data_IF_191283396837
#
_entry.id   IF_191283396837
#
_cell.length_a   1.000
_cell.length_b   1.000
_cell.length_c   1.000
_cell.angle_alpha   90.00
_cell.angle_beta   90.00
_cell.angle_gamma   90.00
#
_symmetry.space_group_name_H-M   'P 1'
#
loop_
_entity.id
_entity.type
_entity.pdbx_description
1 polymer ?
#
# COMPACT_ATOMS: atom_id res chain seq x y z
N UNK A 1 -19.39 -1.59 12.00
CA UNK A 1 -18.56 -2.37 11.37
C UNK A 1 -17.08 -2.05 10.71
N UNK A 2 -16.29 -3.34 11.17
CA UNK A 2 -14.84 -2.56 10.18
C UNK A 2 -14.63 -3.40 8.95
N UNK A 3 -13.88 -3.39 8.12
CA UNK A 3 -13.65 -4.27 7.09
C UNK A 3 -12.26 -4.56 7.21
N UNK A 4 -11.70 -5.54 6.46
CA UNK A 4 -10.40 -6.14 6.40
C UNK A 4 -9.43 -4.75 5.40
N UNK A 5 -10.10 -4.65 4.14
CA UNK A 5 -9.90 -3.79 3.44
C UNK A 5 -9.49 -1.93 3.32
N UNK A 6 -11.02 -1.63 3.92
CA UNK A 6 -10.83 -0.19 4.46
C UNK A 6 -9.96 -0.04 5.72
N UNK A 7 -10.00 -1.17 6.53
CA UNK A 7 -8.90 -0.79 7.55
C UNK A 7 -7.33 -0.74 6.82
N UNK A 8 -6.92 -1.55 5.80
CA UNK A 8 -5.77 -1.56 5.32
C UNK A 8 -5.60 -0.23 4.42
N UNK A 9 -6.48 0.57 3.97
CA UNK A 9 -6.32 1.58 3.31
C UNK A 9 -6.56 2.88 4.13
N UNK A 10 -7.15 2.74 4.97
CA UNK A 10 -7.44 4.08 6.04
C UNK A 10 -6.05 4.26 7.01
N UNK A 11 -5.53 3.06 7.69
CA UNK A 11 -4.75 2.83 8.60
C UNK A 11 -3.81 3.86 8.58
N UNK A 12 -3.26 4.36 7.23
CA UNK A 12 -2.38 5.45 7.39
C UNK A 12 -2.50 6.56 8.00
N UNK A 13 -3.95 7.18 7.59
CA UNK A 13 -4.71 8.42 7.88
C UNK A 13 -5.01 8.28 9.65
N UNK A 14 -5.71 6.88 9.56
CA UNK A 14 -5.83 6.69 11.22
C UNK A 14 -4.64 6.72 12.54
N UNK A 15 -3.63 6.73 11.75
CA UNK A 15 -1.86 6.61 12.47
C UNK A 15 -1.53 8.07 12.83
N UNK A 16 -2.02 9.09 11.59
CA UNK A 16 -1.65 10.36 11.57
C UNK A 16 -2.58 11.33 12.57
N UNK A 17 -3.84 10.47 12.89
CA UNK A 17 -4.66 11.28 14.01
C UNK A 17 -4.65 10.77 14.89
N UNK A 18 -3.59 9.65 15.41
CA UNK A 18 -3.24 8.76 16.70
C UNK A 18 -4.36 8.02 16.90
N UNK A 19 -4.61 7.11 16.47
CA UNK A 19 -5.67 5.96 16.67
C UNK A 19 -4.26 4.56 16.60
N UNK A 20 -3.70 4.86 17.12
CA UNK A 20 -2.69 3.52 17.17
C UNK A 20 -2.84 2.25 18.05
N UNK A 21 -3.81 2.83 18.70
CA UNK A 21 -4.12 1.69 19.94
C UNK A 21 -5.39 0.82 18.97
N UNK A 22 -6.32 1.72 17.99
CA UNK A 22 -7.54 1.13 17.39
C UNK A 22 -6.67 0.28 16.04
N UNK A 23 -5.58 0.86 15.86
CA UNK A 23 -5.27 0.18 14.52
C UNK A 23 -4.46 -1.56 14.81
N UNK A 24 -3.52 -1.26 16.30
CA UNK A 24 -3.06 -2.48 16.56
C UNK A 24 -4.42 -3.41 16.87
N UNK A 25 -5.12 -2.92 17.69
CA UNK A 25 -6.28 -3.58 18.09
C UNK A 25 -7.24 -4.48 16.73
N UNK A 26 -7.23 -3.53 16.21
CA UNK A 26 -8.19 -4.36 14.69
C UNK A 26 -7.15 -5.12 13.58
N UNK A 27 -5.92 -4.65 13.97
CA UNK A 27 -5.15 -5.92 13.13
C UNK A 27 -4.41 -7.08 13.58
N UNK A 28 -4.94 -7.04 14.92
CA UNK A 28 -4.87 -8.23 16.07
C UNK A 28 -6.18 -9.23 15.96
N UNK A 29 -7.56 -8.83 15.49
CA UNK A 29 -8.66 -9.46 15.28
C UNK A 29 -8.71 -10.05 14.55
N UNK A 30 -8.20 -9.13 12.65
CA UNK A 30 -7.69 -9.87 11.82
C UNK A 30 -7.20 -11.11 11.67
N UNK A 31 -5.86 -10.84 12.12
CA UNK A 31 -4.65 -11.74 12.30
C UNK A 31 -5.44 -12.94 12.96
N UNK A 32 -5.89 -12.86 14.37
CA UNK A 32 -6.39 -13.83 14.84
C UNK A 32 -7.63 -14.66 14.70
N UNK A 33 -8.10 -14.05 13.34
CA UNK A 33 -9.20 -14.61 13.00
C UNK A 33 -8.96 -15.89 11.37
N UNK A 34 -7.79 -15.87 11.05
CA UNK A 34 -6.93 -16.40 10.04
C UNK A 34 -6.62 -17.94 11.02
N UNK A 35 -7.53 -19.01 10.20
CA UNK A 35 -6.93 -20.12 10.56
C UNK A 35 -6.81 -21.63 9.07
N UNK A 36 -6.40 -22.53 9.23
CA UNK A 36 -6.40 -23.88 8.34
C UNK A 36 -7.77 -23.98 8.40
N UNK A 37 -8.71 -24.05 8.84
CA UNK A 37 -10.13 -24.33 8.52
C UNK A 37 -10.91 -23.14 7.34
N UNK A 38 -10.26 -21.85 7.25
CA UNK A 38 -11.06 -21.06 6.48
C UNK A 38 -9.95 -20.96 5.38
N UNK A 39 -8.86 -21.67 5.08
CA UNK A 39 -7.64 -22.11 4.01
C UNK A 39 -7.02 -20.70 4.27
N UNK A 40 -7.12 -20.52 5.87
CA UNK A 40 -5.97 -19.20 6.03
C UNK A 40 -6.29 -17.77 5.93
N UNK A 41 -7.64 -17.58 5.42
CA UNK A 41 -8.04 -15.95 5.05
C UNK A 41 -8.79 -15.56 6.69
N UNK A 42 -8.46 -14.28 6.53
CA UNK A 42 -8.93 -13.82 7.58
C UNK A 42 -10.43 -13.48 7.60
N UNK A 43 -10.97 -12.71 8.45
CA UNK A 43 -12.56 -12.77 8.02
C UNK A 43 -12.63 -11.26 7.08
N UNK A 44 -13.82 -11.10 6.57
CA UNK A 44 -13.69 -9.83 5.94
C UNK A 44 -14.22 -8.49 6.77
N UNK A 45 -14.96 -8.84 7.53
CA UNK A 45 -15.16 -8.06 8.76
C UNK A 45 -15.89 -8.60 9.90
N UNK A 46 -15.80 -6.97 10.74
CA UNK A 46 -16.27 -7.55 12.56
C UNK A 46 -17.40 -6.38 12.97
N UNK A 47 -18.02 -6.65 13.70
CA UNK A 47 -18.91 -5.78 14.60
C UNK A 47 -17.87 -4.99 15.64
N UNK A 48 -18.30 -3.58 16.33
CA UNK A 48 -17.07 -3.22 16.79
C UNK A 48 -17.57 -4.03 18.22
N UNK A 49 -18.19 -4.87 18.41
CA UNK A 49 -18.22 -5.79 20.34
C UNK A 49 -16.70 -6.92 19.65
N UNK A 50 -16.52 -7.04 18.57
CA UNK A 50 -15.78 -7.92 17.77
C UNK A 50 -16.20 -9.24 17.42
N UNK A 51 -17.19 -9.29 17.23
CA UNK A 51 -18.07 -10.55 16.30
C UNK A 51 -18.03 -10.63 14.99
N UNK A 52 -17.60 -11.44 14.37
CA UNK A 52 -18.02 -11.34 13.29
C UNK A 52 -19.35 -10.82 12.62
N UNK A 53 -18.94 -9.88 11.44
CA UNK A 53 -20.36 -9.40 10.75
C UNK A 53 -21.08 -10.26 10.30
N UNK A 54 -22.40 -10.61 10.39
CA UNK A 54 -23.17 -11.78 9.80
C UNK A 54 -23.88 -11.32 8.55
N UNK A 55 -23.35 -10.42 7.71
CA UNK A 55 -23.87 -10.49 6.35
C UNK A 55 -22.78 -11.00 5.56
N UNK A 56 -21.07 -10.79 6.43
CA UNK A 56 -20.12 -11.58 5.62
C UNK A 56 -19.41 -12.85 5.98
N UNK A 57 -20.02 -13.42 7.54
CA UNK A 57 -19.58 -14.64 7.30
C UNK A 57 -20.92 -15.68 8.26
N UNK A 58 -21.42 -16.93 7.31
CA UNK A 58 -21.97 -17.60 7.87
C UNK A 58 -21.08 -19.17 8.75
N UNK A 59 -20.54 -19.36 7.81
CA UNK A 59 -19.53 -20.32 8.34
C UNK A 59 -18.25 -20.47 8.07
N UNK A 60 -17.45 -21.32 8.69
CA UNK A 60 -16.03 -21.52 8.33
C UNK A 60 -15.96 -21.58 6.59
N UNK A 61 -17.21 -22.33 5.96
CA UNK A 61 -16.97 -22.86 4.67
C UNK A 61 -18.04 -21.62 3.78
N UNK A 62 -18.55 -20.84 3.89
CA UNK A 62 -19.65 -19.81 3.97
C UNK A 62 -19.24 -18.60 4.06
N UNK A 63 -18.24 -17.69 3.67
CA UNK A 63 -17.95 -16.22 3.91
C UNK A 63 -17.39 -15.71 2.81
N UNK A 64 -16.46 -14.08 3.07
CA UNK A 64 -16.58 -13.13 1.96
C UNK A 64 -14.95 -13.48 2.04
N UNK A 65 -14.13 -13.90 0.62
CA UNK A 65 -13.08 -14.02 1.05
C UNK A 65 -12.09 -13.21 -0.42
N UNK A 66 -11.08 -12.67 -0.19
CA UNK A 66 -10.68 -12.15 -1.46
C UNK A 66 -9.07 -12.26 -1.17
N UNK A 67 -8.06 -12.56 -2.35
CA UNK A 67 -7.07 -13.06 -2.17
C UNK A 67 -5.73 -11.59 -1.74
N UNK A 68 -5.98 -10.97 -2.53
CA UNK A 68 -5.50 -9.92 -1.87
C UNK A 68 -5.33 -9.12 -0.47
N UNK A 69 -6.24 -9.23 0.41
CA UNK A 69 -6.90 -8.68 1.72
C UNK A 69 -5.88 -9.51 2.81
N UNK A 70 -5.30 -10.73 2.60
CA UNK A 70 -4.71 -11.39 3.70
C UNK A 70 -2.87 -10.58 3.72
N UNK A 71 -2.82 -10.21 2.02
CA UNK A 71 -1.06 -9.50 2.17
C UNK A 71 -1.60 -8.00 2.11
N UNK A 72 -2.31 -7.90 2.15
CA UNK A 72 -2.16 -6.07 2.51
C UNK A 72 -2.32 -5.99 3.59
N UNK A 73 -3.22 -6.62 4.57
CA UNK A 73 -2.80 -6.56 6.40
C UNK A 73 -1.39 -6.78 6.76
N UNK A 74 -0.75 -7.89 6.23
CA UNK A 74 0.55 -7.71 6.15
C UNK A 74 1.24 -7.17 5.72
N UNK A 75 1.46 -6.47 4.80
CA UNK A 75 1.77 -4.85 4.08
C UNK A 75 1.69 -3.63 5.40
N UNK A 76 0.47 -3.61 5.65
CA UNK A 76 0.18 -3.05 6.82
C UNK A 76 0.34 -2.48 7.90
N UNK A 77 0.57 -4.22 8.28
CA UNK A 77 0.67 -4.58 10.18
C UNK A 77 3.00 -4.00 9.87
N UNK A 78 2.98 -4.46 8.88
CA UNK A 78 4.49 -3.70 8.95
C UNK A 78 4.98 -2.03 8.34
N UNK A 79 3.73 -1.43 7.61
CA UNK A 79 3.88 -0.17 7.66
C UNK A 79 3.86 0.66 8.85
N UNK A 80 2.38 0.17 9.60
CA UNK A 80 2.49 0.64 11.06
C UNK A 80 3.96 0.46 12.18
N UNK A 81 4.49 -0.64 12.10
CA UNK A 81 6.02 -0.79 12.67
C UNK A 81 6.66 -0.04 12.29
N UNK A 82 6.76 0.65 10.66
CA UNK A 82 7.89 1.51 10.24
C UNK A 82 7.50 2.86 11.02
N UNK A 83 5.65 3.51 10.92
CA UNK A 83 5.74 4.74 11.71
C UNK A 83 5.74 4.96 12.80
N UNK A 84 5.72 3.53 14.01
CA UNK A 84 5.02 3.86 15.46
C UNK A 84 6.45 3.55 16.03
N UNK A 85 7.44 2.49 15.61
CA UNK A 85 8.41 1.90 15.78
C UNK A 85 7.64 0.74 16.63
N UNK A 86 7.09 0.44 16.91
CA UNK A 86 5.87 0.19 18.23
C UNK A 86 6.14 -1.89 17.61
N UNK A 87 6.97 -2.72 18.58
CA UNK A 87 7.42 -4.02 17.93
C UNK A 87 6.11 -4.87 18.13
N UNK A 88 4.83 -4.61 18.86
CA UNK A 88 3.69 -5.41 19.07
C UNK A 88 3.13 -5.52 17.63
N UNK A 89 3.09 -4.43 16.66
CA UNK A 89 2.45 -5.04 15.06
C UNK A 89 3.40 -6.08 14.18
N UNK A 90 4.84 -6.71 15.26
CA UNK A 90 5.22 -7.89 14.37
C UNK A 90 5.35 -8.78 15.33
N UNK A 91 5.54 -8.97 16.69
CA UNK A 91 5.82 -9.20 17.85
C UNK A 91 4.29 -10.29 18.63
N UNK A 92 3.37 -9.98 18.38
CA UNK A 92 1.98 -10.24 18.89
C UNK A 92 1.96 -11.72 18.44
N UNK A 93 1.64 -12.62 19.44
CA UNK A 93 1.39 -13.85 18.79
C UNK A 93 0.67 -14.25 17.34
N UNK A 94 -0.84 -13.37 17.79
CA UNK A 94 -1.57 -14.02 16.86
C UNK A 94 -1.16 -12.94 15.54
N UNK A 95 -0.50 -11.71 15.01
CA UNK A 95 0.02 -10.90 13.83
C UNK A 95 1.33 -11.79 13.82
N UNK A 96 2.05 -12.53 14.65
CA UNK A 96 3.69 -13.33 14.01
C UNK A 96 3.08 -14.39 13.61
N UNK A 97 2.04 -15.08 13.78
CA UNK A 97 1.33 -16.27 13.74
C UNK A 97 0.52 -16.05 12.01
N UNK A 98 0.18 -15.25 11.57
CA UNK A 98 -0.81 -14.52 10.88
C UNK A 98 0.25 -14.34 9.40
N UNK A 99 1.17 -13.14 9.92
CA UNK A 99 2.02 -12.97 9.07
C UNK A 99 2.82 -14.51 8.15
N UNK A 100 3.06 -15.48 9.36
CA UNK A 100 4.16 -16.38 8.48
C UNK A 100 2.86 -17.66 8.06
N UNK A 101 1.63 -18.08 8.49
CA UNK A 101 0.74 -18.31 7.79
C UNK A 101 0.51 -17.89 6.27
N UNK A 102 -0.01 -16.61 6.48
CA UNK A 102 -0.31 -16.24 5.02
C UNK A 102 0.91 -16.14 3.95
N UNK A 103 2.44 -16.08 4.23
CA UNK A 103 3.65 -15.89 3.87
C UNK A 103 3.79 -17.25 2.69
N UNK A 104 3.25 -18.41 3.31
CA UNK A 104 3.55 -19.78 3.56
C UNK A 104 2.76 -20.60 3.10
N UNK A 105 1.39 -20.97 3.98
CA UNK A 105 0.30 -22.20 3.82
C UNK A 105 -0.63 -21.18 3.12
N UNK A 106 -0.59 -19.99 2.95
CA UNK A 106 -2.13 -19.27 2.69
C UNK A 106 -1.26 -19.39 1.04
N UNK A 107 -0.30 -18.92 0.45
CA UNK A 107 0.34 -19.14 -0.85
C UNK A 107 0.36 -20.91 -1.87
N UNK A 108 0.77 -21.56 -1.08
CA UNK A 108 0.74 -22.94 -1.07
C UNK A 108 -0.99 -23.55 -1.30
N UNK A 109 -1.59 -22.98 -0.11
CA UNK A 109 -2.90 -23.54 -0.61
C UNK A 109 -3.91 -23.14 -1.84
N UNK A 110 -3.32 -21.67 -2.30
CA UNK A 110 -4.16 -20.46 -3.11
C UNK A 110 -2.91 -20.64 -4.54
N UNK A 111 -2.40 -21.38 -5.09
CA UNK A 111 -1.61 -21.26 -6.17
C UNK A 111 -2.15 -22.25 -7.68
N UNK A 112 -3.21 -21.52 -7.62
CA UNK A 112 -3.79 -22.68 -9.14
C UNK A 112 -3.27 -22.75 -10.41
N UNK A 113 -1.98 -21.89 -10.55
CA UNK A 113 -1.46 -22.03 -11.57
C UNK A 113 0.00 -22.51 -11.47
N UNK A 114 0.18 -23.29 -10.03
CA UNK A 114 1.56 -23.68 -9.65
C UNK A 114 2.85 -22.60 -10.22
N UNK A 115 3.03 -21.30 -10.02
CA UNK A 115 3.41 -20.60 -10.28
C UNK A 115 4.12 -19.80 -8.86
N UNK A 116 3.54 -20.00 -7.63
CA UNK A 116 3.71 -19.22 -6.11
C UNK A 116 2.97 -17.83 -6.00
N UNK A 117 1.87 -17.85 -7.58
CA UNK A 117 1.09 -16.32 -7.25
C UNK A 117 -0.11 -16.86 -6.59
N UNK A 118 -0.55 -16.65 -5.46
CA UNK A 118 -2.03 -16.66 -4.97
C UNK A 118 -3.00 -16.08 -5.87
N UNK A 119 -4.19 -16.88 -6.00
CA UNK A 119 -5.51 -16.89 -6.82
C UNK A 119 -6.37 -17.73 -6.51
N UNK A 120 -7.54 -18.21 -7.06
CA UNK A 120 -8.51 -18.64 -6.72
C UNK A 120 -9.26 -19.51 -7.77
N UNK A 121 -9.83 -20.44 -7.41
CA UNK A 121 -10.91 -21.34 -8.64
C UNK A 121 -11.94 -20.93 -9.44
N UNK A 122 -12.11 -19.43 -9.22
CA UNK A 122 -12.85 -18.38 -10.37
C UNK A 122 -14.34 -18.80 -10.25
N UNK A 123 -15.05 -19.10 -9.33
CA UNK A 123 -16.45 -18.82 -9.16
C UNK A 123 -17.02 -17.39 -9.69
N UNK A 124 -16.21 -16.06 -9.20
CA UNK A 124 -16.70 -14.63 -9.34
C UNK A 124 -17.97 -14.85 -8.07
N UNK A 125 -17.79 -15.41 -7.31
CA UNK A 125 -18.62 -15.30 -6.01
C UNK A 125 -17.90 -15.37 -4.79
N UNK A 126 -17.83 -14.07 -4.01
CA UNK A 126 -17.38 -13.34 -3.10
C UNK A 126 -17.19 -14.84 -1.89
N UNK A 127 -18.13 -14.85 -1.54
CA UNK A 127 -18.39 -15.93 -0.31
C UNK A 127 -18.04 -17.41 -0.83
N UNK A 128 -17.34 -18.10 -2.32
CA UNK A 128 -16.32 -18.61 -2.39
C UNK A 128 -15.27 -18.45 -2.59
N UNK A 129 -14.42 -17.10 -2.57
CA UNK A 129 -13.55 -16.70 -2.64
C UNK A 129 -13.22 -16.15 -4.54
N UNK A 130 -12.49 -15.12 -3.87
CA UNK A 130 -11.84 -14.03 -5.77
C UNK A 130 -10.78 -13.85 -5.84
N UNK A 131 -9.82 -13.90 -6.85
CA UNK A 131 -8.86 -13.71 -7.08
C UNK A 131 -8.43 -12.22 -7.12
N UNK A 132 -9.50 -11.83 -6.91
CA UNK A 132 -9.64 -9.79 -6.80
C UNK A 132 -10.38 -9.11 -6.03
N UNK A 133 -10.05 -7.87 -5.54
CA UNK A 133 -10.89 -6.99 -5.20
C UNK A 133 -12.05 -6.19 -6.23
N UNK A 134 -12.52 -6.83 -7.63
CA UNK A 134 -12.71 -6.19 -8.19
C UNK A 134 -14.38 -6.58 -7.55
N UNK A 135 -15.48 -5.93 -7.55
CA UNK A 135 -16.99 -5.98 -6.73
C UNK A 135 -17.64 -6.95 -7.88
N UNK A 136 -17.57 -6.55 -9.16
CA UNK A 136 -18.61 -7.34 -10.00
C UNK A 136 -17.26 -7.75 -11.47
N UNK A 137 -17.35 -9.38 -10.73
CA UNK A 137 -16.32 -9.87 -12.21
C UNK A 137 -17.89 -10.57 -13.38
N UNK A 138 -17.60 -10.67 -14.57
CA UNK A 138 -18.28 -11.59 -15.13
C UNK A 138 -17.32 -12.96 -15.90
N UNK A 139 -18.24 -14.00 -16.36
CA UNK A 139 -17.08 -15.39 -16.71
C UNK A 139 -16.33 -14.69 -18.16
N UNK A 140 -15.27 -15.35 -18.22
CA UNK A 140 -14.73 -16.32 -17.54
C UNK A 140 -13.85 -15.53 -16.35
N UNK A 141 -14.23 -16.29 -14.92
CA UNK A 141 -13.84 -15.46 -14.12
C UNK A 141 -12.05 -15.54 -13.65
N UNK A 142 -11.54 -14.55 -13.17
CA UNK A 142 -10.38 -14.66 -12.45
C UNK A 142 -9.74 -15.94 -11.97
N UNK A 143 -8.35 -16.43 -12.55
CA UNK A 143 -7.99 -17.33 -11.58
C UNK A 143 -6.73 -16.78 -10.72
N UNK A 144 -6.26 -15.24 -11.38
CA UNK A 144 -4.87 -14.62 -10.55
C UNK A 144 -5.21 -13.67 -11.35
N UNK A 145 -4.79 -12.35 -10.23
CA UNK A 145 -5.56 -11.22 -10.29
C UNK A 145 -4.42 -9.99 -10.30
N UNK A 146 -4.26 -9.17 -10.64
CA UNK A 146 -3.02 -8.24 -10.63
C UNK A 146 -3.19 -7.65 -9.10
N UNK A 147 -4.28 -7.08 -8.71
CA UNK A 147 -4.32 -6.32 -7.57
C UNK A 147 -3.63 -7.96 -6.40
N UNK A 148 -3.91 -9.06 -6.97
CA UNK A 148 -3.73 -10.12 -5.99
C UNK A 148 -2.11 -10.10 -5.69
N UNK A 149 -1.40 -10.24 -6.63
CA UNK A 149 0.19 -10.68 -7.55
C UNK A 149 0.95 -9.13 -6.61
N UNK A 150 0.60 -7.82 -7.03
CA UNK A 150 0.98 -6.71 -6.53
C UNK A 150 0.97 -6.75 -4.97
N UNK A 151 -0.53 -7.08 -4.44
CA UNK A 151 -0.50 -7.00 -2.59
C UNK A 151 0.54 -8.17 -2.01
N UNK A 152 0.83 -9.37 -2.89
CA UNK A 152 1.39 -10.37 -2.28
C UNK A 152 2.91 -9.94 -2.69
N UNK A 153 3.24 -9.26 -3.88
CA UNK A 153 4.39 -8.59 -3.91
C UNK A 153 5.03 -7.52 -2.53
N UNK A 154 4.15 -6.73 -2.35
CA UNK A 154 4.31 -5.40 -1.55
C UNK A 154 4.10 -5.97 -0.07
N UNK A 155 3.29 -7.11 -0.04
CA UNK A 155 3.94 -7.85 1.61
C UNK A 155 5.28 -8.40 1.98
N UNK A 156 5.72 -9.35 0.72
CA UNK A 156 6.96 -9.96 0.38
C UNK A 156 8.28 -8.72 0.37
N UNK A 157 7.77 -7.40 0.01
CA UNK A 157 8.85 -6.59 0.16
C UNK A 157 8.93 -5.53 1.11
N UNK A 158 7.77 -5.59 1.68
CA UNK A 158 7.94 -4.90 3.42
C UNK A 158 8.49 -5.66 3.92
N UNK A 159 8.56 -7.24 4.32
CA UNK A 159 8.86 -7.89 5.01
C UNK A 159 10.16 -8.02 4.95
N UNK A 160 10.82 -8.02 4.01
CA UNK A 160 12.32 -8.26 3.62
C UNK A 160 12.77 -6.93 4.07
N UNK A 161 12.58 -5.45 4.25
CA UNK A 161 12.78 -4.45 4.01
C UNK A 161 12.94 -4.05 5.61
N UNK A 162 12.45 -4.52 6.28
CA UNK A 162 11.63 -3.35 7.75
C UNK A 162 11.44 -5.07 8.45
N UNK A 163 11.31 -5.93 8.69
CA UNK A 163 11.05 -7.10 9.59
C UNK A 163 11.95 -8.39 9.97
N UNK A 164 13.43 -7.53 9.09
CA UNK A 164 14.27 -8.73 9.39
C UNK A 164 14.68 -8.60 11.34
N UNK A 165 14.98 -7.48 11.62
CA UNK A 165 15.33 -7.07 13.27
C UNK A 165 14.30 -7.74 14.16
N UNK A 166 13.29 -8.12 13.87
CA UNK A 166 12.26 -8.62 14.67
C UNK A 166 11.84 -9.71 14.20
N UNK A 167 11.57 -10.57 12.80
CA UNK A 167 10.87 -11.63 12.99
C UNK A 167 11.86 -12.75 12.41
N UNK A 168 13.28 -12.07 12.03
CA UNK A 168 14.86 -12.98 12.02
C UNK A 168 15.05 -12.47 10.55
N UNK A 169 16.56 -12.60 10.44
CA UNK A 169 17.10 -12.23 9.14
C UNK A 169 17.20 -12.99 8.06
N UNK A 170 17.01 -14.46 8.12
CA UNK A 170 16.23 -15.26 7.13
C UNK A 170 15.22 -15.35 6.66
N UNK A 171 14.24 -14.65 7.66
CA UNK A 171 12.60 -14.86 7.35
C UNK A 171 12.91 -13.38 6.01
N UNK A 172 13.89 -12.60 6.06
CA UNK A 172 13.79 -11.08 5.81
C UNK A 172 14.58 -11.84 4.30
N UNK A 173 15.62 -12.69 4.30
CA UNK A 173 16.06 -12.55 3.22
C UNK A 173 15.33 -13.87 1.96
N UNK A 174 14.42 -14.76 2.70
CA UNK A 174 13.42 -15.50 1.71
C UNK A 174 12.45 -14.59 1.40
N UNK A 175 11.71 -13.29 2.40
CA UNK A 175 11.03 -12.51 1.80
C UNK A 175 11.52 -12.19 0.11
N UNK A 176 13.26 -11.22 0.67
CA UNK A 176 13.34 -10.30 -0.34
C UNK A 176 13.53 -11.46 -1.86
N UNK A 177 13.95 -12.69 -1.91
CA UNK A 177 13.90 -13.58 -2.84
C UNK A 177 12.60 -13.90 -3.49
N UNK A 178 11.58 -13.58 -2.59
CA UNK A 178 10.02 -14.11 -3.50
C UNK A 178 9.42 -12.55 -3.98
N UNK A 179 9.73 -11.27 -3.24
CA UNK A 179 9.91 -10.22 -4.14
C UNK A 179 10.20 -9.69 -5.74
N UNK A 180 11.19 -10.27 -5.44
CA UNK A 180 12.27 -10.82 -6.63
C UNK A 180 11.47 -11.43 -7.78
N UNK A 181 11.21 -12.71 -7.19
CA UNK A 181 10.77 -14.00 -8.30
C UNK A 181 9.21 -13.14 -8.55
N UNK A 182 8.42 -12.51 -7.68
CA UNK A 182 7.28 -11.78 -7.94
C UNK A 182 7.28 -10.84 -9.00
N UNK A 183 8.13 -9.91 -9.08
CA UNK A 183 8.29 -8.65 -9.84
C UNK A 183 9.12 -9.01 -11.08
N UNK A 184 9.87 -10.29 -10.82
CA UNK A 184 10.47 -10.78 -12.72
C UNK A 184 9.06 -11.52 -13.50
N UNK A 185 8.12 -12.03 -12.57
CA UNK A 185 6.89 -12.84 -13.22
C UNK A 185 5.95 -11.80 -13.45
N UNK A 186 5.64 -10.83 -12.77
CA UNK A 186 4.73 -9.46 -13.02
C UNK A 186 5.46 -8.65 -14.63
N UNK A 187 6.74 -8.12 -14.75
CA UNK A 187 7.69 -7.82 -15.65
C UNK A 187 7.59 -8.81 -17.12
N UNK A 188 7.98 -10.19 -16.83
CA UNK A 188 7.78 -11.14 -17.67
C UNK A 188 6.36 -11.46 -18.54
N UNK A 189 5.94 -11.68 -17.82
CA UNK A 189 4.21 -12.53 -18.10
C UNK A 189 3.64 -11.96 -18.11
N UNK A 190 3.16 -10.61 -17.03
CA UNK A 190 1.94 -10.13 -17.40
C UNK A 190 1.57 -8.78 -18.25
N UNK A 191 2.81 -8.11 -18.62
CA UNK A 191 3.15 -7.06 -20.03
C UNK A 191 2.20 -7.80 -21.12
N UNK A 192 1.09 -6.81 -22.11
CA UNK A 192 0.57 -7.60 -23.04
C UNK A 192 0.98 -6.34 -24.28
N UNK A 193 2.40 -7.18 -25.14
CA UNK A 193 2.82 -6.09 -25.59
C UNK A 193 2.05 -5.36 -26.95
N UNK A 194 1.02 -6.76 -27.27
CA UNK A 194 0.19 -5.93 -28.51
C UNK A 194 -0.73 -5.15 -28.13
N UNK A 195 -1.38 -5.00 -26.59
CA UNK A 195 -2.49 -3.74 -25.97
C UNK A 195 -1.30 -2.19 -25.34
N UNK A 196 0.26 -2.90 -25.15
CA UNK A 196 0.31 -1.76 -24.29
C UNK A 196 0.03 -1.24 -22.85
N UNK A 197 -0.05 -2.18 -22.02
CA UNK A 197 -0.56 -2.54 -20.83
C UNK A 197 -0.43 -4.06 -20.25
N UNK A 198 -0.18 -4.14 -18.88
CA UNK A 198 -0.34 -5.04 -17.85
C UNK A 198 -1.74 -4.99 -18.10
N UNK A 199 -1.92 -6.42 -18.37
CA UNK A 199 -2.93 -7.74 -17.67
C UNK A 199 -3.55 -7.53 -16.44
N UNK A 200 -5.08 -7.38 -16.20
CA UNK A 200 -5.37 -7.50 -15.05
C UNK A 200 -5.83 -8.76 -14.29
N UNK A 201 -5.13 -9.88 -15.07
CA UNK A 201 -5.43 -11.16 -14.19
C UNK A 201 -5.74 -12.06 -15.78
N UNK A 202 -5.29 -13.39 -15.48
CA UNK A 202 -5.71 -14.94 -16.15
C UNK A 202 -7.13 -15.57 -15.37
N UNK A 203 -7.46 -15.97 -16.58
CA UNK A 203 -8.53 -16.53 -16.84
C UNK A 203 -8.36 -17.64 -16.92
N UNK A 204 -9.55 -18.98 -17.08
CA UNK A 204 -9.26 -20.61 -18.19
C UNK A 204 -9.16 -20.15 -19.60
N UNK A 205 -9.21 -19.31 -19.93
CA UNK A 205 -9.60 -18.40 -21.11
C UNK A 205 -8.17 -17.74 -21.94
N UNK A 206 -7.09 -17.46 -20.76
CA UNK A 206 -5.53 -16.64 -20.93
C UNK A 206 -5.85 -14.89 -20.51
N UNK A 207 -5.11 -14.43 -20.43
CA UNK A 207 -5.04 -12.96 -20.08
C UNK A 207 -6.12 -11.63 -20.52
N UNK A 208 -6.48 -11.25 -19.46
CA UNK A 208 -7.71 -10.14 -19.44
C UNK A 208 -7.07 -9.16 -20.10
N UNK A 209 -7.37 -8.61 -21.00
CA UNK A 209 -7.11 -7.47 -22.31
C UNK A 209 -7.63 -6.17 -21.89
N UNK A 210 -8.67 -6.34 -21.00
CA UNK A 210 -9.86 -5.21 -20.34
C UNK A 210 -9.25 -4.24 -19.68
N UNK A 211 -9.86 -3.27 -19.66
CA UNK A 211 -10.03 -2.43 -18.00
C UNK A 211 -10.59 -2.92 -17.12
N UNK A 212 -10.03 -3.32 -15.86
CA UNK A 212 -10.50 -4.10 -15.02
C UNK A 212 -10.67 -3.59 -13.53
N UNK A 213 -10.83 -2.54 -13.68
CA UNK A 213 -11.01 -1.72 -11.95
C UNK A 213 -9.44 -1.64 -11.29
N UNK A 214 -10.16 -2.33 -9.60
CA UNK A 214 -9.04 -2.62 -8.69
C UNK A 214 -7.72 -3.50 -9.62
N UNK A 215 -8.13 -4.30 -10.22
CA UNK A 215 -6.94 -5.39 -11.07
C UNK A 215 -6.30 -4.47 -11.64
N UNK A 216 -6.44 -3.21 -12.06
CA UNK A 216 -5.89 -2.50 -13.05
C UNK A 216 -4.74 -1.26 -12.38
N UNK A 217 -5.44 -0.54 -11.27
CA UNK A 217 -4.45 0.01 -10.77
C UNK A 217 -4.00 -0.56 -9.43
N UNK A 218 -4.28 -1.30 -8.89
CA UNK A 218 -3.59 -1.77 -7.70
C UNK A 218 -1.69 -2.25 -7.92
N UNK A 219 -1.18 -2.42 -9.29
CA UNK A 219 -0.15 -2.67 -9.73
C UNK A 219 0.69 -1.61 -9.29
N UNK A 220 0.06 -0.09 -9.21
CA UNK A 220 1.01 1.10 -9.73
C UNK A 220 0.73 1.22 -7.61
N UNK A 221 -0.86 1.27 -7.09
CA UNK A 221 -0.44 1.42 -5.53
C UNK A 221 0.41 0.74 -5.18
N UNK A 222 0.79 -0.44 -5.35
CA UNK A 222 1.74 -1.19 -4.92
C UNK A 222 2.79 -1.21 -5.66
N UNK A 223 3.37 -0.39 -6.27
CA UNK A 223 4.61 -0.06 -7.03
C UNK A 223 5.33 -1.30 -7.44
N UNK A 224 4.66 -2.61 -7.76
CA UNK A 224 5.56 -3.79 -8.52
C UNK A 224 5.78 -3.17 -10.23
N UNK A 225 4.80 -2.26 -10.76
CA UNK A 225 5.66 -1.78 -11.66
C UNK A 225 6.57 -0.96 -11.82
N UNK A 226 7.14 -1.13 -12.97
CA UNK A 226 8.76 -0.42 -13.11
C UNK A 226 8.38 1.03 -13.50
N UNK A 227 9.33 1.95 -13.43
CA UNK A 227 9.38 3.36 -13.63
C UNK A 227 10.08 3.53 -14.89
N UNK A 228 9.54 2.31 -16.22
CA UNK A 228 9.67 2.43 -17.19
C UNK A 228 8.44 2.92 -18.23
N UNK A 229 8.94 2.76 -19.54
CA UNK A 229 8.03 2.96 -20.63
C UNK A 229 6.98 2.12 -20.57
N UNK A 230 6.83 0.44 -19.84
CA UNK A 230 5.73 -0.05 -19.70
C UNK A 230 5.09 0.84 -18.59
N UNK A 231 5.43 1.08 -17.07
CA UNK A 231 4.48 1.93 -16.52
C UNK A 231 4.10 2.99 -16.50
N UNK A 232 5.19 3.54 -17.33
CA UNK A 232 4.29 5.11 -18.25
C UNK A 232 3.37 4.52 -19.02
N UNK A 233 2.82 3.55 -19.94
CA UNK A 233 2.01 3.29 -20.79
C UNK A 233 1.03 2.94 -20.20
N UNK A 234 0.93 2.13 -19.47
CA UNK A 234 -0.14 1.08 -18.31
C UNK A 234 -0.63 2.70 -17.18
N UNK A 235 -0.05 3.64 -17.02
CA UNK A 235 -1.07 5.06 -16.02
C UNK A 235 -1.63 5.46 -17.31
N UNK A 236 -0.96 5.85 -18.54
CA UNK A 236 -2.26 6.22 -19.52
C UNK A 236 -3.29 5.31 -19.79
N UNK A 237 -2.98 4.17 -19.61
CA UNK A 237 -4.37 3.18 -20.65
C UNK A 237 -5.36 3.33 -18.67
N UNK A 238 -4.60 3.10 -17.40
CA UNK A 238 -5.14 3.33 -16.34
C UNK A 238 -6.38 5.06 -16.30
N UNK A 239 -5.96 5.72 -16.69
CA UNK A 239 -6.17 7.40 -17.03
C UNK A 239 -7.49 7.38 -17.87
N UNK A 240 -7.22 6.47 -19.22
CA UNK A 240 -8.02 6.15 -20.33
C UNK A 240 -9.08 5.18 -19.93
N UNK A 241 -9.28 4.38 -19.36
CA UNK A 241 -10.42 3.10 -18.69
C UNK A 241 -10.71 4.05 -17.35
N UNK A 242 -10.41 5.17 -16.30
CA UNK A 242 -11.40 5.66 -15.19
C UNK A 242 -12.16 6.81 -15.58
N UNK A 243 -11.60 7.13 -17.59
CA UNK A 243 -12.64 8.46 -18.17
C UNK A 243 -13.64 7.69 -18.56
N UNK A 244 -13.40 6.58 -19.23
CA UNK A 244 -14.41 5.55 -19.84
C UNK A 244 -15.63 4.91 -18.71
N UNK A 245 -14.94 4.47 -17.98
CA UNK A 245 -15.23 3.01 -16.99
C UNK A 245 -15.06 4.03 -15.46
N UNK A 246 -15.94 4.86 -15.10
CA UNK A 246 -15.06 5.28 -13.77
C UNK A 246 -15.60 4.26 -12.36
N UNK A 247 -15.56 3.62 -11.56
CA UNK A 247 -15.77 3.21 -10.38
C UNK A 247 -17.25 3.63 -9.77
N UNK A 248 -17.76 2.66 -9.69
CA UNK A 248 -19.49 2.89 -9.14
C UNK A 248 -19.67 3.61 -7.89
N UNK A 249 -17.82 3.36 -6.84
CA UNK A 249 -17.97 3.76 -5.08
C UNK A 249 -17.37 4.79 -5.09
N UNK A 250 -17.39 5.80 -4.12
CA UNK A 250 -16.23 6.52 -3.63
C UNK A 250 -14.84 5.78 -3.72
N UNK A 251 -14.91 4.93 -2.74
CA UNK A 251 -14.12 4.31 -1.99
C UNK A 251 -12.31 3.78 -3.10
N UNK A 252 -12.68 3.34 -4.12
CA UNK A 252 -12.17 3.09 -5.10
C UNK A 252 -11.37 4.29 -5.51
N UNK A 253 -11.93 5.13 -5.50
CA UNK A 253 -10.94 6.20 -6.13
C UNK A 253 -10.35 6.95 -5.04
N UNK A 254 -10.07 6.46 -3.72
CA UNK A 254 -9.25 6.90 -2.86
C UNK A 254 -7.65 6.09 -3.03
N UNK A 255 -7.77 5.34 -3.66
CA UNK A 255 -6.25 4.41 -4.03
C UNK A 255 -5.64 5.02 -5.22
N UNK A 256 -6.34 6.27 -5.96
CA UNK A 256 -6.10 6.85 -7.26
C UNK A 256 -4.57 7.99 -6.83
N UNK A 257 -4.92 8.81 -5.76
CA UNK A 257 -4.05 9.71 -5.64
C UNK A 257 -2.60 8.74 -5.22
N UNK A 258 -2.21 7.70 -4.70
CA UNK A 258 -1.14 6.86 -4.37
C UNK A 258 -0.88 6.06 -6.10
N UNK A 259 -1.80 5.55 -6.73
CA UNK A 259 -1.32 4.78 -8.04
C UNK A 259 -0.53 6.45 -8.77
N UNK A 260 -0.72 7.36 -8.71
CA UNK A 260 -0.07 8.40 -9.50
C UNK A 260 1.28 8.87 -8.81
N UNK A 261 1.03 9.31 -7.62
CA UNK A 261 1.90 10.07 -6.82
C UNK A 261 4.02 9.34 -6.78
N UNK A 262 3.19 7.80 -6.86
CA UNK A 262 4.55 7.25 -7.46
C UNK A 262 5.29 6.95 -7.91
N UNK A 263 4.79 7.46 -9.03
CA UNK A 263 5.45 7.48 -10.21
C UNK A 263 5.53 8.55 -10.77
N UNK A 264 5.52 10.03 -10.10
CA UNK A 264 5.51 11.24 -10.69
C UNK A 264 4.40 12.00 -11.23
N UNK A 265 3.46 10.86 -11.06
CA UNK A 265 2.25 11.72 -12.30
C UNK A 265 1.40 12.79 -11.25
N UNK A 266 2.40 13.60 -10.73
CA UNK A 266 1.78 14.59 -9.77
C UNK A 266 0.67 15.32 -9.93
N UNK A 267 -0.01 16.18 -11.15
CA UNK A 267 -1.09 16.39 -11.36
C UNK A 267 -2.46 15.87 -11.72
N UNK A 268 -2.00 14.47 -11.83
CA UNK A 268 -3.14 13.66 -12.09
C UNK A 268 -3.67 12.91 -11.08
N UNK A 269 -2.49 12.91 -9.50
CA UNK A 269 -2.82 12.90 -8.55
C UNK A 269 -3.43 13.83 -7.83
N UNK A 270 -2.98 14.83 -7.70
CA UNK A 270 -3.70 16.50 -7.24
C UNK A 270 -5.33 16.59 -7.87
N UNK A 271 -5.51 16.06 -9.29
CA UNK A 271 -6.95 15.93 -9.49
C UNK A 271 -7.58 14.98 -8.79
N UNK A 272 -7.06 13.65 -8.64
CA UNK A 272 -8.03 13.13 -7.76
C UNK A 272 -7.85 13.59 -6.01
N UNK A 273 -6.80 13.98 -5.76
CA UNK A 273 -7.13 14.73 -4.05
C UNK A 273 -8.34 15.77 -4.50
N UNK A 274 -8.45 16.59 -5.11
CA UNK A 274 -9.00 17.71 -5.18
C UNK A 274 -10.15 17.15 -5.57
N UNK A 275 -11.12 16.30 -6.45
CA UNK A 275 -12.12 15.20 -6.43
C UNK A 275 -12.60 14.54 -4.96
N UNK A 276 -11.64 14.33 -4.21
CA UNK A 276 -12.36 13.46 -3.10
C UNK A 276 -12.62 14.66 -2.30
N UNK A 277 -11.73 15.56 -2.12
CA UNK A 277 -12.03 16.80 -0.95
C UNK A 277 -13.31 17.40 -1.19
N UNK A 278 -14.28 17.37 -2.54
CA UNK A 278 -15.32 17.66 -2.83
C UNK A 278 -16.17 16.72 -1.78
N UNK A 279 -16.11 15.43 -2.52
CA UNK A 279 -16.93 14.33 -1.92
C UNK A 279 -17.13 13.69 -0.24
N UNK A 280 -17.89 14.80 0.01
CA UNK A 280 -18.06 14.51 1.83
C UNK A 280 -19.12 13.43 2.11
N UNK A 281 -18.23 11.94 1.97
CA UNK A 281 -19.01 11.19 2.00
C UNK A 281 -19.12 10.48 3.99
N UNK A 282 -20.00 10.00 4.34
CA UNK A 282 -19.81 9.32 5.84
C UNK A 282 -19.23 7.83 5.73
N UNK A 283 -18.24 7.98 4.74
CA UNK A 283 -17.62 7.20 4.58
C UNK A 283 -16.49 6.76 5.28
N UNK A 284 -15.99 6.61 6.54
CA UNK A 284 -14.71 6.68 7.17
C UNK A 284 -13.46 6.48 6.21
N UNK A 285 -13.29 5.63 5.31
CA UNK A 285 -12.03 5.62 4.67
C UNK A 285 -11.80 6.88 3.56
N UNK A 286 -12.83 7.71 3.13
CA UNK A 286 -12.55 8.78 2.88
C UNK A 286 -12.05 9.91 2.99
N UNK A 287 -12.06 10.16 4.50
CA UNK A 287 -11.35 11.39 4.95
C UNK A 287 -10.01 10.54 5.83
N UNK A 288 -9.78 9.20 5.87
CA UNK A 288 -9.12 8.75 6.51
C UNK A 288 -7.55 8.85 5.49
N UNK A 289 -8.21 8.25 4.46
CA UNK A 289 -6.91 8.65 3.19
C UNK A 289 -6.99 9.70 2.66
N UNK A 290 -7.53 11.09 2.97
CA UNK A 290 -7.66 11.96 1.98
C UNK A 290 -6.22 12.75 3.13
N UNK A 291 -6.01 12.49 4.65
CA UNK A 291 -5.72 13.07 5.32
C UNK A 291 -4.18 12.62 5.10
N UNK A 292 -4.33 10.89 4.67
CA UNK A 292 -2.90 9.92 4.20
C UNK A 292 -2.20 11.52 2.78
N UNK A 293 -3.43 10.91 2.42
CA UNK A 293 -2.87 11.78 0.83
C UNK A 293 -2.39 13.63 0.70
N UNK A 294 -2.78 14.00 1.78
CA UNK A 294 -2.37 15.81 2.21
C UNK A 294 -0.84 15.41 2.74
N UNK A 295 -1.01 14.85 4.19
CA UNK A 295 -0.03 14.93 5.42
C UNK A 295 0.76 13.65 4.63
N UNK A 296 0.95 12.99 4.02
CA UNK A 296 2.11 12.16 3.82
C UNK A 296 2.49 12.19 1.77
N UNK A 297 1.25 12.03 1.27
CA UNK A 297 1.39 11.89 -0.26
C UNK A 297 1.84 12.99 -0.79
N UNK A 298 1.38 14.08 -0.60
CA UNK A 298 1.73 15.77 -1.18
C UNK A 298 2.97 16.15 -0.34
N UNK A 299 3.61 15.82 0.48
CA UNK A 299 4.78 15.87 1.02
C UNK A 299 6.04 14.66 1.14
N UNK A 300 5.69 13.97 0.41
CA UNK A 300 6.44 12.44 0.41
C UNK A 300 7.39 12.15 1.45
N UNK A 301 6.40 12.57 2.60
CA UNK A 301 6.77 11.81 3.94
C UNK A 301 6.97 10.70 4.22
N UNK A 302 8.22 9.78 4.71
CA UNK A 302 8.15 8.07 4.69
C UNK A 302 8.89 8.48 5.96
N UNK A 303 8.97 7.11 6.83
CA UNK A 303 9.76 6.47 8.15
C UNK A 303 10.83 5.97 6.87
N UNK A 304 12.52 6.11 7.31
CA UNK A 304 13.12 5.94 6.25
C UNK A 304 13.71 4.16 7.11
N UNK A 305 14.34 3.23 6.56
CA UNK A 305 14.37 1.92 6.50
C UNK A 305 15.04 1.94 8.02
N UNK A 306 15.87 3.21 8.91
CA UNK A 306 16.31 3.26 10.12
C UNK A 306 15.76 3.90 11.00
N UNK A 307 15.47 3.69 12.23
CA UNK A 307 15.21 4.64 13.41
C UNK A 307 15.65 6.12 13.00
N UNK A 308 14.84 6.81 13.45
CA UNK A 308 15.37 8.53 13.27
C UNK A 308 15.37 8.98 11.70
N UNK A 309 15.42 7.96 10.84
CA UNK A 309 15.24 8.37 9.57
C UNK A 309 14.19 8.76 9.10
N UNK A 310 13.59 10.24 8.59
CA UNK A 310 13.03 10.52 7.41
C UNK A 310 13.35 10.91 6.25
N UNK A 311 12.13 10.69 5.25
CA UNK A 311 12.19 10.48 3.87
C UNK A 311 11.09 11.52 3.14
N UNK A 312 11.49 12.51 2.32
CA UNK A 312 10.74 13.74 1.80
C UNK A 312 10.76 13.57 0.63
N UNK A 313 9.85 13.93 -0.51
CA UNK A 313 9.80 14.72 -1.69
C UNK A 313 8.37 15.46 -2.13
N UNK A 314 8.69 16.69 -2.33
CA UNK A 314 7.64 17.60 -2.80
C UNK A 314 6.64 16.86 -4.15
N UNK A 315 5.81 16.82 -3.69
CA UNK A 315 4.76 16.35 -4.88
C UNK A 315 3.41 17.67 -5.13
N UNK A 316 3.88 18.66 -4.81
CA UNK A 316 2.72 19.87 -5.37
C UNK A 316 3.68 20.68 -6.36
N UNK A 317 2.61 21.86 -7.10
CA UNK A 317 3.06 22.39 -8.27
C UNK A 317 4.16 23.24 -8.12
N UNK A 318 4.74 23.97 -8.77
CA UNK A 318 6.42 24.71 -8.27
C UNK A 318 5.92 26.06 -7.86
N UNK A 319 4.86 26.90 -8.28
CA UNK A 319 3.96 27.97 -7.65
C UNK A 319 3.67 27.86 -6.39
N UNK A 320 2.84 26.74 -5.37
CA UNK A 320 2.27 26.39 -4.80
C UNK A 320 3.40 25.91 -3.62
N UNK A 321 2.82 26.32 -2.20
CA UNK A 321 3.06 25.99 -0.72
C UNK A 321 2.55 24.61 -0.36
N UNK A 322 2.93 23.60 0.73
CA UNK A 322 2.43 23.22 1.38
C UNK A 322 3.06 23.21 2.91
N UNK A 323 2.54 23.15 4.16
CA UNK A 323 3.21 22.70 4.99
C UNK A 323 2.19 22.33 5.94
N UNK A 324 2.44 21.16 6.89
CA UNK A 324 2.13 19.90 7.41
C UNK A 324 2.63 20.16 9.00
N UNK A 325 2.00 19.83 10.02
CA UNK A 325 2.84 20.06 11.30
C UNK A 325 2.36 19.00 12.21
N UNK A 326 2.32 18.30 13.33
CA UNK A 326 1.90 17.32 13.74
C UNK A 326 1.88 15.67 13.48
N UNK A 327 3.14 15.48 12.18
CA UNK A 327 3.45 14.43 12.11
C UNK A 327 4.22 13.51 13.02
N UNK A 328 3.37 12.47 12.93
CA UNK A 328 4.12 11.32 14.07
C UNK A 328 5.17 10.78 13.46
N UNK A 329 6.27 10.09 13.73
CA UNK A 329 7.26 9.39 13.15
C UNK A 329 8.36 8.89 14.41
N UNK A 330 7.92 7.28 14.61
CA UNK A 330 8.49 6.73 15.89
C UNK A 330 8.21 7.27 16.99
N UNK A 331 9.41 8.01 17.66
CA UNK A 331 9.64 8.92 18.81
C UNK A 331 9.39 10.46 18.93
N UNK A 332 9.75 10.95 17.37
CA UNK A 332 9.74 12.00 17.03
C UNK A 332 8.14 12.46 16.36
N UNK A 333 7.67 14.08 16.80
CA UNK A 333 6.69 14.62 15.78
C UNK A 333 7.61 15.82 15.32
N UNK A 334 6.98 15.52 14.27
CA UNK A 334 7.41 16.95 12.95
C UNK A 334 7.03 17.64 12.31
N UNK A 335 7.29 18.42 11.66
CA UNK A 335 6.36 19.06 10.60
C UNK A 335 7.30 19.61 9.20
N UNK A 336 6.65 19.75 8.16
CA UNK A 336 7.20 19.69 6.81
C UNK A 336 6.55 20.68 6.53
N UNK A 337 7.52 21.65 5.57
CA UNK A 337 7.15 23.00 4.65
C UNK A 337 7.80 22.66 3.18
N UNK A 338 6.98 22.28 2.21
CA UNK A 338 7.55 22.48 0.90
C UNK A 338 6.72 24.00 -0.10
N UNK A 339 7.97 24.36 -0.45
CA UNK A 339 7.99 25.51 -1.59
C UNK A 339 8.14 25.22 -2.62
N UNK A 340 7.23 25.06 -3.49
CA UNK A 340 7.20 24.08 -4.98
C UNK A 340 8.24 23.22 -4.67
N UNK A 341 9.02 22.99 -5.52
CA UNK A 341 10.20 21.78 -5.82
C UNK A 341 11.24 22.34 -5.65
N UNK A 342 11.46 23.53 -5.04
CA UNK A 342 12.79 24.08 -4.98
C UNK A 342 13.33 24.49 -3.39
N UNK A 343 12.13 24.56 -2.34
CA UNK A 343 13.03 24.44 -1.35
C UNK A 343 11.97 23.67 -0.12
N UNK A 344 12.64 22.91 0.63
CA UNK A 344 12.19 22.94 1.85
C UNK A 344 12.42 22.44 3.03
N UNK A 345 11.64 22.64 4.17
CA UNK A 345 11.77 23.20 5.80
C UNK A 345 11.24 21.56 6.19
N UNK A 346 12.21 21.32 7.25
CA UNK A 346 11.51 20.21 8.09
C UNK A 346 12.04 21.05 10.00
N UNK A 347 11.26 20.39 10.40
CA UNK A 347 11.52 20.99 12.18
C UNK A 347 10.70 19.26 12.98
N UNK A 348 11.43 19.31 14.08
CA UNK A 348 11.20 18.49 15.28
C UNK A 348 10.45 19.05 16.57
N UNK A 349 9.49 19.44 16.64
CA UNK A 349 8.46 19.56 17.20
C UNK A 349 8.73 19.44 18.59
N UNK A 350 8.59 17.57 18.67
CA UNK A 350 8.94 16.81 20.38
C UNK A 350 9.60 15.52 19.49
N UNK A 351 10.22 15.23 20.63
CA UNK A 351 11.44 14.06 20.34
C UNK A 351 12.56 13.89 20.06
N UNK A 352 13.40 13.02 19.82
CA UNK A 352 14.94 13.17 19.64
C UNK A 352 15.14 13.75 18.10
N UNK A 353 16.44 13.75 17.74
CA UNK A 353 16.75 14.14 16.80
C UNK A 353 16.56 13.58 15.30
N UNK A 354 16.38 13.56 14.36
CA UNK A 354 16.44 12.68 13.34
C UNK A 354 17.32 13.34 11.99
N UNK A 355 17.83 12.17 11.31
CA UNK A 355 18.29 12.34 9.98
C UNK A 355 17.09 12.42 8.52
N UNK A 356 17.29 13.62 8.23
CA UNK A 356 16.43 14.14 6.92
C UNK A 356 16.91 13.93 5.41
N UNK A 357 16.32 12.60 4.83
CA UNK A 357 16.65 13.10 4.01
C UNK A 357 15.47 13.41 2.51
N UNK A 358 16.04 14.72 1.68
CA UNK A 358 14.75 14.86 0.65
C UNK A 358 15.26 14.57 -0.56
N UNK A 359 14.16 14.34 -1.13
CA UNK A 359 14.58 13.96 -2.73
C UNK A 359 14.45 14.87 -3.47
N UNK A 360 14.52 15.34 -4.67
CA UNK A 360 14.69 16.39 -5.50
C UNK A 360 13.85 15.83 -6.74
N UNK A 361 13.09 16.70 -7.68
CA UNK A 361 12.84 16.22 -8.95
C UNK A 361 13.69 15.58 -9.84
N UNK A 362 14.66 16.17 -9.69
CA UNK A 362 16.31 15.64 -10.61
C UNK A 362 16.71 14.59 -10.07
N UNK A 363 16.18 13.75 -8.87
CA UNK A 363 16.61 12.56 -8.56
C UNK A 363 17.81 13.14 -7.11
N UNK A 364 18.34 14.22 -7.20
CA UNK A 364 19.05 14.30 -5.79
C UNK A 364 18.49 14.08 -5.17
N UNK A 365 19.54 13.69 -3.84
CA UNK A 365 19.07 13.88 -2.62
C UNK A 365 20.01 14.52 -1.51
N UNK A 366 19.14 15.81 -0.69
CA UNK A 366 19.96 16.58 0.22
C UNK A 366 19.93 15.35 1.77
N UNK A 367 20.79 15.61 2.52
CA UNK A 367 20.77 14.36 3.74
C UNK A 367 21.75 15.30 4.57
N UNK A 368 20.39 15.53 5.45
CA UNK A 368 21.26 16.61 7.29
C UNK A 368 20.10 16.18 8.13
N UNK A 369 21.10 16.78 9.33
CA UNK A 369 20.47 16.42 10.41
C UNK A 369 19.51 17.12 11.31
N UNK A 370 18.43 17.10 11.62
CA UNK A 370 17.41 17.98 12.28
C UNK A 370 17.40 17.76 13.51
N UNK A 371 17.60 18.55 14.59
CA UNK A 371 17.88 18.31 16.02
C UNK A 371 16.57 18.99 16.70
N UNK A 372 16.53 18.07 17.66
CA UNK A 372 15.24 17.95 18.67
C UNK A 372 15.18 19.25 19.03
N UNK A 373 13.91 19.73 18.85
CA UNK A 373 13.53 21.16 18.88
C UNK A 373 13.64 22.52 17.95
N UNK A 374 14.84 21.92 16.68
CA UNK A 374 15.20 22.90 15.67
C UNK A 374 14.57 22.10 14.79
N UNK A 375 15.00 23.70 13.72
CA UNK A 375 14.06 23.45 12.22
C UNK A 375 15.54 23.59 11.29
N UNK A 376 15.44 23.12 9.99
CA UNK A 376 16.08 23.03 8.76
C UNK A 376 15.70 23.09 8.02
N UNK A 377 15.86 24.16 6.74
CA UNK A 377 15.49 24.64 5.53
C UNK A 377 16.90 23.80 4.65
N UNK A 378 16.41 23.50 3.45
CA UNK A 378 17.43 22.98 2.28
C UNK A 378 16.37 23.76 0.86
N UNK A 379 17.62 23.20 0.00
CA UNK A 379 17.17 24.01 -1.27
C UNK A 379 17.97 23.08 -2.19
N UNK A 380 17.34 22.76 -3.80
CA UNK A 380 17.27 22.18 -4.53
C UNK A 380 18.95 22.78 -5.07
N UNK A 381 19.72 23.48 -4.74
CA UNK A 381 21.03 23.49 -5.06
C UNK A 381 21.84 23.17 -4.02
N UNK A 382 21.83 22.82 -2.52
CA UNK A 382 22.59 22.55 -1.36
C UNK A 382 22.83 21.17 -1.76
N UNK A 383 22.87 20.25 -2.61
CA UNK A 383 23.55 18.92 -2.74
C UNK A 383 24.90 18.18 -2.14
N UNK A 384 24.78 18.27 -0.65
CA UNK A 384 26.06 16.96 -0.47
C UNK A 384 25.43 16.04 -1.67
N UNK A 385 26.39 15.73 -2.79
CA UNK A 385 25.93 14.75 -3.60
C UNK A 385 26.34 13.53 -2.40
N UNK A 386 25.44 12.61 -2.18
CA UNK A 386 24.98 11.28 -1.84
C UNK A 386 24.61 10.23 -3.61
N UNK A 387 25.44 9.78 -4.69
CA UNK A 387 24.85 9.37 -5.78
C UNK A 387 23.85 8.43 -4.91
N UNK A 388 22.46 8.22 -5.59
CA UNK A 388 21.98 7.00 -5.26
C UNK A 388 22.61 5.64 -6.00
N UNK A 389 22.55 4.51 -5.00
CA UNK A 389 22.92 3.10 -5.23
C UNK A 389 22.13 3.27 -6.55
N UNK A 390 22.07 2.63 -7.75
CA UNK A 390 21.55 2.17 -8.78
C UNK A 390 21.31 0.76 -8.60
N UNK A 391 20.04 0.42 -7.86
CA UNK A 391 19.62 -1.18 -7.74
C UNK A 391 19.46 -1.86 -9.29
#
# INVERSE_FOLDING_TARGET
MFYSRDLCHQILGAHLLGLDTENLTMLRHFAASANERRGWYPLWAFMFDGTPAALDYHSDDDFVREVPAPFELVERTVEQFRWTRDERYLRSPEIAGFIRSTMTQFIESHDPLGTGVAGEAGSGRIFEGTATYNEVERPPYLLVAADGIASQWAAHSALAEYAGAVLGEEFAVWNAGRATSLEAEFAGNWWLADHGHYTSGFTTEGPVTGFGLESTWFPAVKGIMRGDEHGAAHLDFLSAGLSTTPPGNIEAFTYLPEAFLRYGRDDEALRWIRFLAKSRADYPEVPFTHVAHIATGLTGIEPGARAGEINSRSHIPADEWLEVDGITVGDSVIGIRHEGLEASELWVTSGPAVTWNTTWHDGLVSRTQVPSGGRVRVTAGDTSAVSPKKN
#
